data_IF_336611298647
#
_entry.id   IF_336611298647
#
_cell.length_a   1.000
_cell.length_b   1.000
_cell.length_c   1.000
_cell.angle_alpha   90.00
_cell.angle_beta   90.00
_cell.angle_gamma   90.00
#
_symmetry.space_group_name_H-M   'P 1'
#
loop_
_entity.id
_entity.type
_entity.pdbx_description
1 polymer ?
#
# COMPACT_ATOMS: atom_id res chain seq x y z
N UNK A 1 -8.74 -16.23 -22.86
CA UNK A 1 -8.56 -17.74 -21.53
C UNK A 1 -8.49 -16.57 -20.44
N UNK A 2 -9.51 -16.99 -19.69
CA UNK A 2 -9.62 -16.62 -18.22
C UNK A 2 -8.49 -17.62 -17.39
N UNK A 3 -7.74 -16.98 -16.75
CA UNK A 3 -6.81 -18.07 -16.14
C UNK A 3 -7.88 -18.08 -14.63
N UNK A 4 -8.08 -19.75 -14.05
CA UNK A 4 -8.55 -19.72 -12.85
C UNK A 4 -7.22 -19.77 -12.06
N UNK A 5 -7.82 -18.86 -10.58
CA UNK A 5 -6.65 -18.89 -9.98
C UNK A 5 -7.45 -19.78 -8.73
N UNK A 6 -7.20 -20.92 -8.22
CA UNK A 6 -7.97 -21.93 -6.86
C UNK A 6 -6.50 -21.21 -5.66
N UNK A 7 -7.51 -19.78 -5.05
CA UNK A 7 -6.67 -19.98 -3.47
C UNK A 7 -6.75 -21.03 -3.15
N UNK A 8 -5.80 -21.76 -1.96
CA UNK A 8 -5.44 -22.73 -1.31
C UNK A 8 -5.92 -22.69 0.28
N UNK A 9 -6.85 -21.58 0.37
CA UNK A 9 -7.24 -20.96 1.88
C UNK A 9 -8.80 -20.25 1.43
N UNK A 10 -9.73 -20.19 2.75
CA UNK A 10 -10.76 -19.38 2.71
C UNK A 10 -10.82 -18.36 4.07
N UNK A 11 -9.66 -18.08 4.49
CA UNK A 11 -9.34 -17.05 5.16
C UNK A 11 -8.25 -16.67 5.46
N UNK A 12 -7.67 -15.36 5.59
CA UNK A 12 -6.59 -14.99 6.34
C UNK A 12 -6.64 -13.84 7.06
N UNK A 13 -5.68 -14.28 7.85
CA UNK A 13 -5.08 -13.12 8.93
C UNK A 13 -5.15 -11.58 8.48
N UNK A 14 -5.63 -10.83 9.17
CA UNK A 14 -5.65 -9.25 8.37
C UNK A 14 -5.23 -8.35 9.82
N UNK A 15 -4.25 -7.60 9.97
CA UNK A 15 -4.40 -6.32 10.19
C UNK A 15 -4.34 -5.12 10.27
N UNK A 16 -4.85 -4.05 10.44
CA UNK A 16 -5.27 -2.55 10.22
C UNK A 16 -4.25 -1.83 10.71
N UNK A 17 -2.57 -1.60 11.01
CA UNK A 17 -2.05 -1.01 11.21
C UNK A 17 -0.70 -1.38 11.39
N UNK A 18 0.08 -0.51 10.80
CA UNK A 18 1.51 -0.57 10.48
C UNK A 18 2.06 0.36 11.91
N UNK A 19 3.10 -0.02 12.50
CA UNK A 19 3.88 0.74 13.07
C UNK A 19 5.41 1.20 12.66
N UNK A 20 5.88 2.37 12.58
CA UNK A 20 7.18 2.10 11.99
C UNK A 20 8.25 2.87 13.44
N UNK A 21 9.01 2.27 14.12
CA UNK A 21 9.33 2.26 15.26
C UNK A 21 11.36 2.41 14.67
N UNK A 22 11.80 3.16 15.45
CA UNK A 22 13.13 3.10 14.97
C UNK A 22 14.23 2.86 16.55
N UNK A 23 14.57 2.04 17.11
CA UNK A 23 15.00 1.62 18.52
C UNK A 23 15.96 1.90 18.69
N UNK A 24 16.90 2.15 17.59
CA UNK A 24 18.42 2.96 17.93
C UNK A 24 18.42 4.27 18.05
N UNK A 25 17.17 5.27 18.06
CA UNK A 25 17.42 6.48 17.87
C UNK A 25 16.34 6.84 18.80
N UNK A 26 15.19 6.07 19.14
CA UNK A 26 13.61 6.26 19.90
C UNK A 26 13.15 5.32 20.37
N UNK A 27 14.31 4.63 20.66
CA UNK A 27 13.63 3.18 21.37
C UNK A 27 12.71 2.55 20.96
N UNK A 28 11.20 1.98 22.00
CA UNK A 28 9.94 1.45 20.99
C UNK A 28 8.90 2.41 20.68
N UNK A 29 9.30 4.39 21.09
CA UNK A 29 8.46 4.41 20.25
C UNK A 29 8.20 4.73 18.66
N UNK A 30 6.85 4.71 18.52
CA UNK A 30 6.45 4.92 17.19
C UNK A 30 6.01 6.22 17.20
N UNK A 31 6.90 6.33 15.97
CA UNK A 31 7.13 7.62 15.45
C UNK A 31 5.98 7.85 14.08
N UNK A 32 5.69 6.69 13.16
CA UNK A 32 4.64 6.58 12.24
C UNK A 32 3.89 5.78 12.35
N UNK A 33 2.56 5.60 11.72
CA UNK A 33 1.77 4.99 11.67
C UNK A 33 0.81 4.86 10.29
N UNK A 34 0.71 3.78 9.46
CA UNK A 34 -0.20 3.46 8.52
C UNK A 34 -1.72 2.99 8.56
N UNK A 35 -2.37 3.44 8.66
CA UNK A 35 -3.68 2.59 8.90
C UNK A 35 -4.80 2.09 8.09
N UNK A 36 -5.53 0.83 7.73
CA UNK A 36 -6.10 -0.15 7.17
C UNK A 36 -7.48 -0.11 7.97
N UNK A 37 -8.21 0.56 8.19
CA UNK A 37 -9.45 0.26 8.87
C UNK A 37 -10.48 0.05 8.16
N UNK A 38 -11.21 -0.82 7.73
CA UNK A 38 -12.37 -1.15 6.95
C UNK A 38 -13.70 -0.49 8.00
N UNK A 39 -14.83 -0.18 7.29
CA UNK A 39 -15.71 0.02 7.11
C UNK A 39 -16.39 -0.78 8.20
N UNK A 40 -17.10 -0.40 9.84
CA UNK A 40 -17.37 -1.47 10.46
C UNK A 40 -19.24 -1.15 10.59
N UNK A 41 -19.91 -2.17 10.53
CA UNK A 41 -21.39 -1.87 11.05
C UNK A 41 -21.60 -2.94 12.34
N UNK A 42 -22.53 -2.28 13.02
CA UNK A 42 -23.36 -3.01 14.14
C UNK A 42 -24.36 -3.99 13.50
N UNK A 43 -25.18 -4.95 14.25
CA UNK A 43 -26.02 -5.95 13.71
C UNK A 43 -27.33 -5.50 12.96
N UNK A 44 -27.49 -3.95 13.34
CA UNK A 44 -28.71 -3.15 12.82
C UNK A 44 -27.95 -2.27 11.66
N UNK A 45 -26.99 -2.99 11.10
CA UNK A 45 -26.25 -2.32 9.43
C UNK A 45 -26.06 -0.58 9.92
N UNK A 46 -25.93 -0.54 11.04
CA UNK A 46 -25.27 1.25 11.20
C UNK A 46 -24.27 1.00 11.45
N UNK A 47 -23.12 2.42 10.63
CA UNK A 47 -21.72 2.70 10.92
C UNK A 47 -21.43 2.91 12.21
N UNK A 48 -20.96 1.67 12.65
CA UNK A 48 -20.01 2.20 13.93
C UNK A 48 -18.52 2.59 13.76
N UNK A 49 -17.90 2.89 12.24
CA UNK A 49 -16.59 2.94 12.99
C UNK A 49 -16.46 3.03 10.78
N UNK A 50 -16.03 4.12 10.47
CA UNK A 50 -15.69 4.93 9.44
C UNK A 50 -14.74 4.17 8.70
N UNK A 51 -14.55 3.89 7.77
CA UNK A 51 -13.30 3.82 7.17
C UNK A 51 -12.02 4.50 6.67
N UNK A 52 -11.55 3.80 7.31
CA UNK A 52 -9.92 4.84 7.16
C UNK A 52 -8.59 4.35 6.90
N UNK A 53 -7.67 4.68 5.53
CA UNK A 53 -7.05 4.21 4.77
C UNK A 53 -6.27 5.34 4.67
N UNK A 54 -4.81 4.94 5.24
CA UNK A 54 -3.69 5.90 4.68
C UNK A 54 -2.78 6.07 3.07
N UNK A 55 -2.35 6.68 3.29
CA UNK A 55 -1.07 6.62 1.94
C UNK A 55 -0.41 6.74 2.49
N UNK A 56 0.93 5.91 1.83
CA UNK A 56 2.33 5.41 2.10
C UNK A 56 2.83 5.82 0.89
N UNK A 57 4.01 5.94 1.11
CA UNK A 57 5.59 5.87 0.35
C UNK A 57 6.09 4.43 0.07
N UNK A 58 5.84 3.70 -1.10
CA UNK A 58 6.01 2.28 -1.23
C UNK A 58 7.57 1.96 -2.13
N UNK A 59 8.42 1.89 -2.04
CA UNK A 59 9.03 1.01 -2.76
C UNK A 59 8.45 0.21 -3.91
N UNK A 60 8.21 0.41 -5.56
CA UNK A 60 8.11 -0.21 -6.51
C UNK A 60 8.33 -0.49 -7.47
N UNK A 61 10.06 -0.69 -7.28
CA UNK A 61 11.07 -0.94 -8.06
C UNK A 61 10.94 -0.76 -9.69
N UNK A 62 10.19 0.76 -9.96
CA UNK A 62 9.64 1.65 -10.81
C UNK A 62 11.09 1.88 -11.97
N UNK A 63 11.53 1.26 -12.53
CA UNK A 63 12.90 1.93 -13.79
C UNK A 63 12.01 3.21 -14.74
N UNK A 64 11.91 4.64 -13.98
CA UNK A 64 11.44 5.26 -14.68
C UNK A 64 12.53 6.38 -15.09
N UNK A 65 13.15 6.65 -15.97
CA UNK A 65 13.76 7.76 -16.33
C UNK A 65 13.57 9.06 -15.73
N UNK A 66 12.30 9.03 -15.77
CA UNK A 66 11.53 10.30 -15.61
C UNK A 66 10.33 10.84 -14.74
N UNK A 67 11.02 10.25 -13.40
CA UNK A 67 10.95 10.40 -12.13
C UNK A 67 12.08 11.27 -11.51
N UNK A 68 11.91 12.13 -10.18
CA UNK A 68 12.39 12.64 -9.45
C UNK A 68 13.63 12.12 -8.29
N UNK A 69 14.74 12.58 -8.68
CA UNK A 69 15.92 11.06 -8.40
C UNK A 69 15.74 10.66 -7.36
N UNK A 70 15.33 11.63 -5.79
CA UNK A 70 15.09 10.93 -4.21
C UNK A 70 13.92 10.00 -4.22
N UNK A 71 13.16 10.49 -5.76
CA UNK A 71 11.49 9.21 -5.71
C UNK A 71 11.63 8.11 -6.90
N UNK A 72 13.05 7.90 -7.02
CA UNK A 72 13.27 7.12 -8.33
C UNK A 72 13.03 5.44 -7.61
N UNK A 73 11.89 4.70 -8.34
CA UNK A 73 11.55 3.52 -7.95
C UNK A 73 11.07 3.28 -6.33
N UNK A 74 10.31 4.86 -6.09
CA UNK A 74 8.77 5.17 -5.22
C UNK A 74 7.36 5.13 -5.72
N UNK A 75 6.80 5.06 -5.32
CA UNK A 75 5.47 5.15 -5.80
C UNK A 75 4.44 5.39 -4.44
N UNK A 76 3.21 6.33 -4.77
CA UNK A 76 2.47 6.49 -3.27
C UNK A 76 0.99 5.40 -3.42
N UNK A 77 0.79 4.81 -2.42
CA UNK A 77 -0.49 3.91 -2.85
C UNK A 77 -1.21 4.31 -1.39
N UNK A 78 -2.72 4.06 -1.45
CA UNK A 78 -3.55 3.65 -0.48
C UNK A 78 -3.60 2.21 0.07
N UNK A 79 -3.35 1.96 1.32
CA UNK A 79 -2.85 0.45 1.87
C UNK A 79 -4.64 0.05 2.24
N UNK A 80 -5.35 -0.80 1.55
CA UNK A 80 -6.63 -0.97 1.75
C UNK A 80 -6.85 -2.14 2.93
N UNK A 81 -5.71 -3.21 3.03
CA UNK A 81 -5.86 -4.27 3.49
C UNK A 81 -4.35 -4.37 4.13
N UNK A 82 -4.17 -4.86 5.37
CA UNK A 82 -2.96 -5.64 5.92
C UNK A 82 -3.20 -7.37 6.16
N UNK A 83 -2.12 -8.01 5.52
CA UNK A 83 -2.51 -9.80 6.04
C UNK A 83 -1.23 -10.25 5.85
N UNK A 84 -1.57 -11.55 6.17
CA UNK A 84 -0.62 -12.58 5.76
C UNK A 84 -1.19 -13.65 5.37
N UNK A 85 -0.72 -14.51 4.16
CA UNK A 85 -0.18 -16.09 3.81
C UNK A 85 -0.88 -17.00 5.02
N UNK A 86 -1.63 -18.05 5.25
CA UNK A 86 -1.45 -19.23 5.64
C UNK A 86 -0.05 -19.48 4.98
N UNK A 87 0.87 -20.57 6.23
CA UNK A 87 1.97 -20.90 5.98
C UNK A 87 2.22 -21.85 5.17
N UNK A 88 1.45 -22.94 5.45
CA UNK A 88 0.89 -23.97 4.95
C UNK A 88 0.68 -23.94 3.40
N UNK A 89 0.87 -22.65 2.74
CA UNK A 89 0.26 -22.24 1.49
C UNK A 89 1.33 -21.80 0.86
N UNK A 90 2.19 -20.81 1.71
CA UNK A 90 3.36 -20.45 1.01
C UNK A 90 4.10 -20.79 -0.05
N UNK A 91 4.62 -22.28 0.13
CA UNK A 91 5.24 -23.04 -1.46
C UNK A 91 4.33 -22.59 -2.75
N UNK A 92 2.71 -22.80 -2.12
CA UNK A 92 2.23 -22.80 -3.23
C UNK A 92 2.11 -21.77 -4.34
N UNK A 93 2.34 -20.56 -3.50
CA UNK A 93 2.11 -18.84 -4.10
C UNK A 93 3.17 -18.55 -4.64
N UNK A 94 4.39 -18.66 -3.79
CA UNK A 94 5.74 -17.53 -4.09
C UNK A 94 6.04 -18.75 -4.74
N UNK A 95 7.15 -18.14 -5.76
CA UNK A 95 8.37 -19.10 -6.84
C UNK A 95 9.22 -19.37 -5.80
N UNK A 96 10.17 -20.58 -5.42
CA UNK A 96 11.23 -21.27 -4.82
C UNK A 96 12.19 -20.05 -4.83
N UNK A 97 12.38 -19.20 -5.56
CA UNK A 97 13.41 -18.31 -5.58
C UNK A 97 13.36 -17.11 -4.70
N UNK A 98 11.88 -17.36 -3.75
CA UNK A 98 11.43 -15.92 -2.98
C UNK A 98 11.62 -16.66 -1.66
N UNK A 99 12.88 -16.40 -1.50
CA UNK A 99 13.00 -17.62 -0.15
C UNK A 99 14.07 -16.09 1.00
N UNK A 100 13.16 -16.16 2.40
CA UNK A 100 12.18 -16.55 2.80
C UNK A 100 11.05 -15.58 2.05
N UNK A 101 9.86 -16.07 2.13
CA UNK A 101 8.80 -15.56 1.74
C UNK A 101 8.34 -14.36 2.36
N UNK A 102 7.69 -13.30 2.23
CA UNK A 102 7.39 -12.23 2.72
C UNK A 102 6.39 -12.63 4.26
N UNK A 103 6.55 -12.46 5.58
CA UNK A 103 5.84 -12.36 5.95
C UNK A 103 4.72 -11.79 6.68
N UNK A 104 4.28 -10.30 6.04
CA UNK A 104 2.99 -9.41 5.81
C UNK A 104 3.16 -9.05 4.38
N UNK A 105 1.72 -8.95 3.72
CA UNK A 105 1.37 -8.13 2.66
C UNK A 105 0.60 -6.98 3.27
N UNK A 106 0.57 -6.28 2.24
CA UNK A 106 -0.43 -5.05 1.76
C UNK A 106 -1.03 -4.97 0.60
N UNK A 107 -2.45 -5.07 0.69
CA UNK A 107 -3.30 -4.62 -0.72
C UNK A 107 -3.48 -3.11 -0.77
N UNK A 108 -2.40 -2.59 -1.59
CA UNK A 108 -2.58 -1.44 -2.20
C UNK A 108 -3.05 -0.64 -3.34
N UNK A 109 -4.06 0.01 -3.38
CA UNK A 109 -4.70 0.75 -4.92
C UNK A 109 -3.52 1.85 -4.71
N UNK A 110 -2.65 1.78 -6.16
CA UNK A 110 -1.91 2.73 -6.52
C UNK A 110 -2.05 4.22 -7.04
N UNK A 111 -1.48 5.74 -6.56
CA UNK A 111 -1.45 6.80 -7.18
C UNK A 111 -0.93 6.70 -8.54
N UNK A 112 -0.84 7.55 -9.65
CA UNK A 112 0.38 7.92 -10.32
C UNK A 112 1.55 7.97 -9.74
N UNK A 113 2.19 7.68 -11.11
CA UNK A 113 3.66 7.88 -10.84
C UNK A 113 4.17 9.15 -10.76
N UNK A 114 4.99 9.57 -9.75
CA UNK A 114 6.06 10.73 -10.00
C UNK A 114 6.30 11.37 -11.41
N UNK A 115 6.28 12.80 -11.35
CA UNK A 115 7.03 13.65 -12.27
C UNK A 115 8.15 13.82 -12.33
N UNK A 116 8.91 14.43 -13.08
CA UNK A 116 10.47 14.71 -12.88
C UNK A 116 10.38 15.98 -12.06
N UNK A 117 9.78 16.71 -12.02
CA UNK A 117 9.69 17.73 -11.47
C UNK A 117 8.49 18.53 -10.48
N UNK A 118 8.55 18.50 -9.39
CA UNK A 118 7.65 19.29 -8.53
C UNK A 118 6.52 20.22 -8.72
N UNK A 119 5.48 20.57 -8.82
CA UNK A 119 4.66 21.95 -8.79
C UNK A 119 5.54 23.19 -8.60
N UNK A 120 5.73 24.16 -9.43
CA UNK A 120 6.76 25.14 -9.16
C UNK A 120 6.48 26.04 -7.70
N UNK A 121 5.47 26.32 -7.55
CA UNK A 121 4.77 27.29 -6.56
C UNK A 121 4.93 26.77 -5.40
N UNK A 122 4.67 25.68 -5.06
CA UNK A 122 4.31 24.91 -3.74
C UNK A 122 4.96 23.75 -3.38
N UNK A 123 6.01 23.31 -4.60
CA UNK A 123 7.19 22.45 -4.15
C UNK A 123 6.77 20.89 -4.17
N UNK A 124 5.23 21.05 -4.53
CA UNK A 124 5.18 19.46 -4.09
C UNK A 124 4.55 18.26 -5.44
N UNK A 125 4.51 17.41 -4.94
CA UNK A 125 4.28 16.38 -6.71
C UNK A 125 2.48 16.53 -6.69
N UNK A 126 2.44 16.24 -7.87
CA UNK A 126 1.04 16.18 -8.37
C UNK A 126 0.78 15.03 -8.65
N UNK A 127 -0.05 13.72 -7.53
CA UNK A 127 -0.59 12.91 -8.19
C UNK A 127 -1.91 12.50 -8.29
N UNK A 128 -2.19 11.73 -8.30
CA UNK A 128 -3.80 11.17 -9.36
C UNK A 128 -4.07 10.11 -8.70
N UNK A 129 -5.61 9.33 -8.33
CA UNK A 129 -5.84 8.35 -8.06
C UNK A 129 -5.34 7.05 -10.05
N UNK A 130 -4.31 6.19 -9.63
CA UNK A 130 -4.46 5.05 -10.71
C UNK A 130 -5.40 4.19 -10.91
N UNK A 131 -5.72 4.58 -12.62
CA UNK A 131 -6.96 3.81 -13.04
C UNK A 131 -6.78 3.16 -14.21
N UNK A 132 -7.25 1.87 -14.20
CA UNK A 132 -7.21 1.00 -15.29
C UNK A 132 -7.80 1.04 -16.66
N UNK A 133 -7.86 0.86 -17.87
CA UNK A 133 -8.62 1.19 -18.81
C UNK A 133 -10.00 0.80 -18.57
N UNK A 134 -10.76 -0.48 -17.95
CA UNK A 134 -11.79 -1.01 -17.53
C UNK A 134 -12.36 -0.17 -16.19
N UNK A 135 -11.66 1.36 -16.35
CA UNK A 135 -12.17 2.03 -14.88
C UNK A 135 -12.16 1.58 -13.63
N UNK A 136 -11.17 0.29 -13.68
CA UNK A 136 -10.79 -0.27 -11.77
C UNK A 136 -9.80 0.48 -11.12
N UNK A 137 -9.59 0.58 -10.09
CA UNK A 137 -8.21 0.92 -9.33
C UNK A 137 -6.84 -0.12 -9.88
N UNK A 138 -5.83 0.86 -10.21
CA UNK A 138 -4.61 0.03 -10.17
C UNK A 138 -3.68 -0.55 -8.96
N UNK A 139 -4.09 -1.56 -8.56
CA UNK A 139 -4.21 -2.15 -7.57
C UNK A 139 -2.53 -3.32 -7.51
N UNK A 140 -2.31 -3.98 -6.51
CA UNK A 140 -1.49 -4.94 -5.61
C UNK A 140 -1.42 -5.11 -4.60
N UNK A 141 -0.93 -6.66 -4.33
CA UNK A 141 0.07 -6.88 -3.07
C UNK A 141 1.32 -6.51 -2.96
N UNK A 142 1.60 -6.21 -2.29
CA UNK A 142 2.92 -6.34 -1.91
C UNK A 142 3.86 -6.38 -0.98
N UNK A 143 5.27 -6.81 -0.33
CA UNK A 143 5.61 -7.03 0.73
C UNK A 143 5.65 -5.67 2.12
N UNK A 144 5.49 -6.03 2.48
CA UNK A 144 5.23 -4.95 3.85
C UNK A 144 6.56 -4.24 4.00
N UNK A 145 7.22 -4.31 3.84
CA UNK A 145 9.03 -4.38 3.98
C UNK A 145 9.01 -3.32 2.69
N UNK A 146 8.27 -3.01 1.65
CA UNK A 146 8.34 -2.09 0.62
C UNK A 146 7.71 -1.00 1.07
N UNK A 147 6.81 -0.71 1.93
CA UNK A 147 6.61 0.37 2.83
C UNK A 147 7.26 1.22 3.72
N UNK A 148 7.74 2.44 3.26
CA UNK A 148 8.79 3.21 3.97
C UNK A 148 8.01 3.93 5.07
N UNK A 149 7.10 4.82 4.66
CA UNK A 149 6.25 5.60 5.80
C UNK A 149 5.29 5.86 5.27
N UNK A 150 4.50 6.36 6.16
CA UNK A 150 2.61 7.32 6.01
C UNK A 150 3.19 8.40 5.24
N UNK A 151 2.36 9.06 4.31
CA UNK A 151 2.10 10.23 3.74
C UNK A 151 0.82 10.51 3.33
N UNK A 152 1.04 12.38 3.86
CA UNK A 152 -0.09 13.00 3.68
C UNK A 152 -0.74 13.63 2.19
N UNK A 153 -1.87 13.52 1.62
CA UNK A 153 -1.96 14.15 0.57
C UNK A 153 -3.25 15.59 1.08
N UNK A 154 -2.64 16.54 -0.13
CA UNK A 154 -3.95 17.75 -0.14
C UNK A 154 -4.61 17.65 -1.13
N UNK A 155 -5.89 18.16 -1.05
CA UNK A 155 -6.88 18.26 -1.76
C UNK A 155 -6.12 19.32 -2.90
N UNK A 156 -5.91 18.97 -4.09
CA UNK A 156 -5.62 20.00 -5.52
C UNK A 156 -7.02 20.52 -5.88
N UNK A 157 -7.60 21.55 -5.66
CA UNK A 157 -9.11 22.25 -6.60
C UNK A 157 -8.56 23.06 -7.28
N UNK A 158 -9.67 22.63 -8.37
CA UNK A 158 -9.56 24.21 -9.56
C UNK A 158 -8.75 23.29 -10.83
N UNK A 159 -8.19 21.88 -10.84
CA UNK A 159 -8.00 21.51 -12.43
C UNK A 159 -6.67 21.76 -12.45
#
# INVERSE_FOLDING_TARGET
MANFISLPFSSIPVWHRIKFQNEELYGKKTLNVVNAHPQRLNSRQQVIQASHFDVALIQANTQDSNTHEYLKGMRLGRVRVIFSLPENTLDKIFPANVTPPPAHLAYVEWFSKFTRSPEPYLGLFKVRRDVLNNGSRNASAVPLEMIRHSVHLFPKWGG
#
